data_IF_621133938309
#
_entry.id   IF_621133938309
#
_cell.length_a   1.000
_cell.length_b   1.000
_cell.length_c   1.000
_cell.angle_alpha   90.00
_cell.angle_beta   90.00
_cell.angle_gamma   90.00
#
_symmetry.space_group_name_H-M   'P 1'
#
loop_
_entity.id
_entity.type
_entity.pdbx_description
1 polymer ?
#
# COMPACT_ATOMS: atom_id res chain seq x y z
N UNK A 1 20.43 -27.70 -10.30
CA UNK A 1 19.25 -27.57 -9.48
C UNK A 1 18.51 -28.00 -10.41
N UNK A 2 17.45 -28.39 -9.53
CA UNK A 2 16.23 -29.48 -10.33
C UNK A 2 14.83 -28.67 -9.48
N UNK A 3 13.67 -29.09 -10.31
CA UNK A 3 12.46 -28.24 -9.33
C UNK A 3 11.95 -30.52 -8.98
N UNK A 4 11.87 -30.50 -7.80
CA UNK A 4 11.17 -32.05 -7.77
C UNK A 4 9.85 -31.38 -7.25
N UNK A 5 8.86 -32.66 -7.14
CA UNK A 5 7.69 -32.97 -6.77
C UNK A 5 7.82 -33.65 -5.16
N UNK A 6 6.82 -33.76 -4.45
CA UNK A 6 6.41 -34.18 -3.43
C UNK A 6 6.98 -35.84 -3.39
N UNK A 7 6.35 -36.18 -4.28
CA UNK A 7 6.63 -37.61 -4.29
C UNK A 7 8.57 -37.92 -4.65
N UNK A 8 9.17 -37.31 -5.70
CA UNK A 8 10.39 -37.61 -6.33
C UNK A 8 11.11 -37.11 -4.97
N UNK A 9 10.62 -36.07 -4.49
CA UNK A 9 11.77 -35.40 -2.63
C UNK A 9 11.99 -36.36 -1.90
N UNK A 10 10.17 -37.67 -1.78
CA UNK A 10 10.70 -38.87 -0.64
C UNK A 10 10.98 -39.52 -1.26
N UNK A 11 11.00 -39.87 -2.31
CA UNK A 11 11.92 -41.17 -3.20
C UNK A 11 13.49 -40.96 -2.80
N UNK A 12 13.68 -39.79 -3.13
CA UNK A 12 15.21 -39.26 -3.30
C UNK A 12 15.40 -39.41 -1.57
N UNK A 13 14.59 -39.34 -0.54
CA UNK A 13 14.79 -38.98 1.27
C UNK A 13 14.92 -40.88 1.51
N UNK A 14 14.58 -41.63 0.84
CA UNK A 14 14.14 -42.66 1.21
C UNK A 14 15.74 -43.08 0.93
N UNK A 15 15.95 -43.34 -0.38
CA UNK A 15 17.46 -43.70 -1.17
C UNK A 15 18.84 -42.56 -0.43
N UNK A 16 18.66 -41.59 0.17
CA UNK A 16 19.75 -41.07 0.74
C UNK A 16 20.71 -41.30 1.44
N UNK A 17 22.24 -41.50 1.73
CA UNK A 17 23.27 -41.97 2.43
C UNK A 17 22.46 -40.85 4.47
N UNK A 18 22.73 -41.88 5.32
CA UNK A 18 22.15 -41.26 6.48
C UNK A 18 23.63 -40.13 6.34
N UNK A 19 24.80 -40.44 6.56
CA UNK A 19 25.87 -39.16 6.17
C UNK A 19 25.71 -37.94 5.46
N UNK A 20 24.35 -37.91 4.93
CA UNK A 20 24.18 -36.57 4.43
C UNK A 20 24.11 -35.28 5.39
N UNK A 21 23.38 -35.65 6.92
CA UNK A 21 23.34 -34.84 7.28
C UNK A 21 24.65 -34.46 8.19
N UNK A 22 25.73 -35.49 7.67
CA UNK A 22 27.10 -34.43 8.52
C UNK A 22 27.78 -33.56 7.63
N UNK A 23 27.32 -33.64 6.57
CA UNK A 23 28.24 -33.21 5.68
C UNK A 23 27.91 -31.35 5.50
N UNK A 24 29.06 -30.44 4.98
CA UNK A 24 28.37 -28.82 5.28
C UNK A 24 27.88 -28.23 3.79
N UNK A 25 26.87 -27.55 4.40
CA UNK A 25 26.19 -26.55 3.61
C UNK A 25 26.81 -26.14 2.29
N UNK A 26 28.19 -26.26 1.83
CA UNK A 26 28.88 -26.08 0.92
C UNK A 26 29.30 -27.25 0.08
N UNK A 27 29.42 -28.46 0.93
CA UNK A 27 29.38 -29.42 0.27
C UNK A 27 28.37 -30.00 -1.01
N UNK A 28 29.67 -30.12 -2.06
CA UNK A 28 28.82 -30.15 -3.51
C UNK A 28 27.95 -31.28 -3.61
N UNK A 29 28.63 -32.31 -2.97
CA UNK A 29 27.68 -33.70 -2.27
C UNK A 29 26.43 -33.89 -1.49
N UNK A 30 26.34 -32.68 -0.98
CA UNK A 30 25.24 -32.71 -0.11
C UNK A 30 24.16 -32.63 -0.65
N UNK A 31 22.74 -33.12 -0.50
CA UNK A 31 21.29 -32.89 -0.84
C UNK A 31 20.86 -32.11 -0.21
N UNK A 32 20.56 -30.81 -0.66
CA UNK A 32 19.49 -29.92 0.57
C UNK A 32 18.31 -29.37 -0.65
N UNK A 33 17.20 -29.92 -0.16
CA UNK A 33 16.03 -29.61 -0.97
C UNK A 33 15.66 -28.78 -0.13
N UNK A 34 14.69 -27.05 -0.51
CA UNK A 34 14.15 -26.33 0.10
C UNK A 34 12.88 -25.70 -0.34
N UNK A 35 12.02 -25.47 0.17
CA UNK A 35 10.85 -25.22 -0.35
C UNK A 35 10.68 -23.37 0.36
N UNK A 36 9.90 -23.21 -1.25
CA UNK A 36 9.15 -21.40 -0.49
C UNK A 36 9.92 -20.52 -0.92
N UNK A 37 10.00 -19.54 -0.55
CA UNK A 37 10.39 -18.58 -0.01
C UNK A 37 12.00 -18.75 -0.06
N UNK A 38 12.07 -19.73 0.72
CA UNK A 38 13.81 -19.95 1.13
C UNK A 38 14.51 -20.52 0.59
N UNK A 39 14.11 -21.50 -0.58
CA UNK A 39 14.44 -21.59 -1.94
C UNK A 39 14.91 -20.62 -2.87
N UNK A 40 13.92 -19.66 -3.22
CA UNK A 40 14.18 -18.68 -4.04
C UNK A 40 15.27 -17.81 -3.27
N UNK A 41 15.49 -17.15 -2.38
CA UNK A 41 16.26 -16.48 -1.32
C UNK A 41 17.71 -17.27 -2.04
N UNK A 42 17.74 -18.46 -1.73
CA UNK A 42 19.34 -19.08 -1.80
C UNK A 42 19.68 -19.34 -3.42
N UNK A 43 18.61 -19.45 -4.05
CA UNK A 43 18.89 -19.40 -5.47
C UNK A 43 19.37 -17.83 -5.99
N UNK A 44 18.62 -16.50 -6.11
CA UNK A 44 19.06 -15.32 -6.14
C UNK A 44 20.29 -15.21 -5.07
N UNK A 45 20.60 -15.56 -3.93
CA UNK A 45 21.96 -15.25 -3.28
C UNK A 45 23.06 -15.50 -4.47
N UNK A 46 22.89 -16.50 -4.95
CA UNK A 46 23.74 -17.48 -5.69
C UNK A 46 23.54 -17.06 -6.88
N UNK A 47 23.32 -16.12 -7.19
CA UNK A 47 22.95 -15.76 -8.81
C UNK A 47 24.34 -14.86 -9.57
N UNK A 48 24.73 -15.36 -10.60
CA UNK A 48 25.78 -14.34 -11.30
C UNK A 48 25.15 -13.78 -12.14
N UNK A 49 24.88 -12.59 -11.80
CA UNK A 49 23.97 -11.70 -12.95
C UNK A 49 25.31 -10.91 -14.03
N UNK A 50 26.38 -10.87 -13.60
CA UNK A 50 27.31 -11.06 -15.00
C UNK A 50 27.20 -12.01 -16.20
N UNK A 51 27.44 -13.14 -15.63
CA UNK A 51 26.96 -14.10 -15.91
C UNK A 51 25.83 -14.53 -17.07
N UNK A 52 25.08 -14.20 -16.76
CA UNK A 52 23.64 -14.79 -17.01
C UNK A 52 22.92 -13.24 -17.74
N UNK A 53 23.54 -11.94 -18.08
CA UNK A 53 23.62 -10.87 -18.37
C UNK A 53 23.95 -11.22 -19.97
N UNK A 54 25.61 -12.03 -19.70
CA UNK A 54 26.51 -12.35 -21.08
C UNK A 54 25.47 -13.75 -21.70
N UNK A 55 25.13 -14.39 -21.53
CA UNK A 55 24.54 -15.86 -21.28
C UNK A 55 23.12 -15.56 -22.04
N UNK A 56 22.56 -14.21 -21.77
CA UNK A 56 21.21 -13.76 -22.58
C UNK A 56 21.08 -12.88 -23.28
N UNK A 57 22.27 -12.16 -23.88
CA UNK A 57 22.76 -11.02 -24.95
C UNK A 57 22.84 -12.01 -26.04
N UNK A 58 23.66 -13.28 -25.89
CA UNK A 58 23.94 -14.23 -26.80
C UNK A 58 23.03 -14.75 -27.11
N UNK A 59 22.24 -15.61 -26.28
CA UNK A 59 20.33 -15.82 -26.58
C UNK A 59 19.80 -15.02 -27.68
N UNK A 60 19.51 -13.61 -27.36
CA UNK A 60 18.88 -12.78 -27.90
C UNK A 60 19.57 -12.23 -28.96
N UNK A 61 20.64 -12.47 -29.73
CA UNK A 61 21.10 -11.80 -30.75
C UNK A 61 21.65 -13.53 -31.52
N UNK A 62 21.58 -14.64 -31.07
CA UNK A 62 21.85 -15.93 -31.91
C UNK A 62 20.38 -16.94 -32.15
N UNK A 63 19.35 -16.83 -30.96
CA UNK A 63 18.33 -18.03 -30.74
C UNK A 63 17.30 -17.62 -32.67
N UNK A 64 16.99 -19.09 -33.18
CA UNK A 64 16.47 -18.67 -34.37
C UNK A 64 14.83 -18.62 -34.11
N UNK A 65 13.96 -18.28 -32.88
CA UNK A 65 12.76 -18.28 -33.05
C UNK A 65 12.79 -16.81 -32.47
N UNK A 66 11.90 -16.05 -33.02
CA UNK A 66 11.62 -14.56 -32.66
C UNK A 66 11.03 -14.55 -30.78
N UNK A 67 10.10 -15.64 -30.58
CA UNK A 67 8.94 -15.61 -29.01
C UNK A 67 10.87 -15.98 -28.24
N UNK A 68 11.34 -16.50 -28.31
CA UNK A 68 12.54 -16.79 -27.41
C UNK A 68 13.77 -15.09 -27.24
N UNK A 69 13.68 -14.81 -28.65
CA UNK A 69 14.91 -13.51 -28.31
C UNK A 69 13.58 -12.33 -27.65
N UNK A 70 12.65 -12.60 -27.69
CA UNK A 70 12.00 -11.51 -27.05
C UNK A 70 11.68 -11.87 -25.40
N UNK A 71 11.33 -13.34 -25.22
CA UNK A 71 11.72 -13.44 -23.90
C UNK A 71 13.43 -13.15 -23.26
N UNK A 72 14.30 -13.53 -23.88
CA UNK A 72 15.47 -13.45 -23.51
C UNK A 72 15.75 -11.72 -23.24
N UNK A 73 15.13 -10.94 -24.17
CA UNK A 73 14.93 -9.38 -23.93
C UNK A 73 14.67 -8.83 -22.70
N UNK A 74 13.21 -9.48 -22.56
CA UNK A 74 12.49 -9.42 -21.59
C UNK A 74 13.18 -9.50 -19.97
N UNK A 75 13.59 -10.65 -20.03
CA UNK A 75 14.52 -11.07 -18.98
C UNK A 75 15.94 -10.30 -18.88
N UNK A 76 16.72 -9.94 -19.77
CA UNK A 76 18.01 -9.29 -19.68
C UNK A 76 17.52 -7.88 -18.89
N UNK A 77 16.56 -7.21 -19.59
CA UNK A 77 15.76 -6.02 -19.10
C UNK A 77 15.93 -5.81 -17.75
N UNK A 78 14.94 -6.96 -16.92
CA UNK A 78 15.25 -7.02 -15.65
C UNK A 78 17.07 -7.44 -14.81
N UNK A 79 17.86 -7.83 -15.52
CA UNK A 79 19.26 -8.52 -14.80
C UNK A 79 20.06 -7.55 -15.24
N UNK A 80 19.69 -6.29 -16.05
CA UNK A 80 20.44 -5.13 -16.17
C UNK A 80 20.46 -4.43 -15.27
N UNK A 81 18.81 -4.13 -14.73
CA UNK A 81 18.53 -3.15 -13.67
C UNK A 81 18.92 -3.87 -12.69
N UNK A 82 19.29 -5.12 -11.52
CA UNK A 82 19.91 -5.53 -10.73
C UNK A 82 21.34 -5.28 -10.78
N UNK A 83 22.10 -4.88 -12.30
CA UNK A 83 23.65 -4.73 -12.54
C UNK A 83 23.81 -3.33 -12.58
N UNK A 84 22.53 -2.93 -12.37
CA UNK A 84 22.97 -1.54 -12.58
C UNK A 84 22.65 -0.67 -11.40
N UNK A 85 22.49 -0.94 -10.44
CA UNK A 85 21.57 -1.19 -9.12
C UNK A 85 22.43 -2.27 -7.87
N UNK A 86 23.85 -2.58 -8.45
CA UNK A 86 24.96 -3.50 -8.01
C UNK A 86 25.33 -1.93 -6.98
N UNK A 87 25.45 -2.98 -5.43
CA UNK A 87 25.59 -1.85 -4.38
C UNK A 87 24.33 -1.06 -3.71
N UNK A 88 23.43 -0.91 -4.39
CA UNK A 88 22.48 -0.68 -3.77
C UNK A 88 21.19 -1.54 -3.14
N UNK A 89 20.91 -2.47 -4.41
CA UNK A 89 19.91 -3.25 -4.56
C UNK A 89 21.03 -4.80 -4.54
N UNK A 90 20.17 -5.87 -3.74
CA UNK A 90 20.78 -7.32 -4.08
C UNK A 90 19.78 -8.06 -4.42
N UNK A 91 19.70 -9.36 -5.66
CA UNK A 91 18.13 -10.05 -6.13
C UNK A 91 17.94 -10.64 -4.62
N UNK A 92 18.10 -11.38 -3.95
CA UNK A 92 17.77 -11.87 -2.55
C UNK A 92 16.99 -11.03 -2.10
N UNK A 93 17.12 -9.83 -1.77
CA UNK A 93 16.21 -8.80 -1.07
C UNK A 93 14.74 -8.82 -1.92
N UNK A 94 14.50 -9.31 -2.98
CA UNK A 94 12.90 -9.29 -3.53
C UNK A 94 11.81 -10.42 -2.72
N UNK A 95 13.07 -10.94 -1.35
CA UNK A 95 12.08 -12.26 -0.50
C UNK A 95 12.30 -11.14 0.92
N UNK A 96 11.48 -10.73 1.21
CA UNK A 96 10.76 -10.01 2.56
C UNK A 96 11.38 -10.60 3.45
N UNK A 97 12.26 -10.98 4.15
CA UNK A 97 12.24 -11.40 5.82
C UNK A 97 11.87 -10.57 6.85
N UNK A 98 11.55 -9.62 6.65
CA UNK A 98 11.50 -8.21 7.28
C UNK A 98 10.24 -7.68 7.40
N UNK A 99 9.16 -7.95 7.87
CA UNK A 99 8.08 -7.42 7.35
C UNK A 99 7.63 -5.93 7.99
N UNK A 100 7.26 -5.16 7.31
CA UNK A 100 7.52 -3.59 7.96
C UNK A 100 5.94 -3.48 8.41
N UNK A 101 6.10 -3.16 10.30
CA UNK A 101 4.64 -2.58 10.62
C UNK A 101 4.32 -1.07 10.56
N UNK A 102 3.56 -1.01 9.80
CA UNK A 102 2.65 0.63 9.86
C UNK A 102 2.27 1.45 11.24
N UNK A 103 3.05 1.99 11.41
CA UNK A 103 2.43 3.23 12.93
C UNK A 103 1.09 3.01 13.37
N UNK A 104 0.55 2.97 14.52
CA UNK A 104 -0.71 2.69 15.24
C UNK A 104 -1.71 3.65 14.86
N UNK A 105 -0.98 4.80 14.56
CA UNK A 105 -2.26 6.15 14.32
C UNK A 105 -2.81 5.48 13.04
N UNK A 106 -1.95 5.01 11.53
CA UNK A 106 -2.61 4.23 11.05
C UNK A 106 -3.65 3.30 10.47
N UNK A 107 -3.23 2.62 11.68
CA UNK A 107 -4.63 1.38 12.21
C UNK A 107 -4.91 1.42 13.85
N UNK A 108 -5.86 2.58 13.67
CA UNK A 108 -6.30 3.24 15.35
C UNK A 108 -7.25 2.06 15.72
N UNK A 109 -7.45 1.82 17.31
CA UNK A 109 -8.16 0.89 17.79
C UNK A 109 -9.43 2.47 18.69
N UNK A 110 -11.15 2.56 18.13
CA UNK A 110 -11.36 3.77 18.18
C UNK A 110 -12.59 2.89 19.51
N UNK A 111 -12.69 3.49 20.46
CA UNK A 111 -13.86 3.05 21.40
C UNK A 111 -14.92 3.27 20.65
N UNK A 112 -15.48 2.47 21.04
CA UNK A 112 -17.04 2.67 20.84
C UNK A 112 -18.32 3.07 22.05
N UNK A 113 -19.91 3.18 22.20
CA UNK A 113 -20.50 3.39 23.10
C UNK A 113 -20.73 1.90 23.35
N UNK A 114 -20.92 1.28 24.53
CA UNK A 114 -21.04 0.92 25.66
C UNK A 114 -19.59 -0.25 25.90
N UNK A 115 -18.86 -0.07 25.69
CA UNK A 115 -17.20 -0.71 25.70
C UNK A 115 -16.70 -2.11 24.77
N UNK A 116 -17.43 -1.82 23.33
CA UNK A 116 -16.36 -2.13 22.44
C UNK A 116 -15.62 -1.51 21.90
N UNK A 117 -14.68 -1.69 21.08
CA UNK A 117 -13.89 -1.28 19.71
C UNK A 117 -14.02 -1.58 18.70
N UNK A 118 -13.68 -0.26 18.04
CA UNK A 118 -13.80 -0.95 16.58
C UNK A 118 -12.53 -0.80 15.48
N UNK A 119 -11.70 -2.08 15.42
CA UNK A 119 -10.26 -1.76 14.70
C UNK A 119 -10.05 -1.87 13.12
N UNK A 120 -9.01 -1.40 13.07
CA UNK A 120 -8.92 -1.46 11.27
C UNK A 120 -8.41 -2.65 11.06
N UNK A 121 -8.67 -3.74 10.05
CA UNK A 121 -8.77 -5.04 9.18
C UNK A 121 -7.46 -4.83 9.50
N UNK A 122 -6.23 -4.26 9.48
CA UNK A 122 -4.85 -4.73 9.26
C UNK A 122 -4.32 -4.98 10.06
N UNK A 123 -5.01 -4.45 11.69
CA UNK A 123 -4.62 -5.05 13.05
C UNK A 123 -5.28 -6.78 13.07
N UNK A 124 -5.96 -6.86 12.74
CA UNK A 124 -6.14 -8.83 12.62
C UNK A 124 -5.34 -9.09 11.67
N UNK A 125 -4.86 -8.76 10.55
CA UNK A 125 -4.21 -9.42 9.89
C UNK A 125 -2.59 -9.30 10.16
N UNK A 126 -2.04 -8.28 10.55
CA UNK A 126 -0.66 -8.61 11.74
C UNK A 126 -0.99 -9.37 12.68
N UNK A 127 -2.10 -9.24 13.49
CA UNK A 127 -1.81 -10.39 14.58
C UNK A 127 -1.78 -12.29 13.86
N UNK A 128 -2.44 -12.17 12.51
CA UNK A 128 -2.35 -13.79 12.49
C UNK A 128 -1.02 -13.65 11.86
N UNK A 129 -0.21 -12.89 11.20
CA UNK A 129 1.15 -12.97 10.58
C UNK A 129 2.05 -13.22 11.95
N UNK A 130 1.85 -12.78 13.31
CA UNK A 130 2.37 -12.61 14.40
C UNK A 130 2.40 -13.85 15.12
N UNK A 131 0.84 -14.67 15.29
CA UNK A 131 0.70 -15.98 15.63
C UNK A 131 1.53 -17.02 14.78
N UNK A 132 1.23 -16.93 13.40
CA UNK A 132 1.65 -17.86 12.58
C UNK A 132 3.00 -18.06 12.89
N UNK A 133 4.07 -17.00 12.89
CA UNK A 133 5.18 -16.56 13.23
C UNK A 133 5.79 -16.98 14.39
N UNK A 134 4.76 -16.64 15.47
CA UNK A 134 4.96 -17.35 16.91
C UNK A 134 5.33 -18.96 17.16
N UNK A 135 4.09 -19.23 16.25
CA UNK A 135 3.88 -21.10 15.91
C UNK A 135 4.92 -21.42 15.56
N UNK A 136 5.46 -21.04 14.60
CA UNK A 136 6.62 -21.60 13.18
C UNK A 136 7.97 -21.83 14.44
N UNK A 137 7.93 -20.76 14.86
CA UNK A 137 9.92 -20.39 15.93
C UNK A 137 9.31 -21.85 16.87
N UNK A 138 8.29 -21.74 17.55
CA UNK A 138 8.16 -22.72 18.83
C UNK A 138 8.25 -24.22 18.20
N UNK A 139 7.62 -24.29 16.89
CA UNK A 139 7.63 -25.90 16.43
C UNK A 139 8.85 -26.23 16.00
N UNK A 140 9.51 -25.01 15.46
CA UNK A 140 11.62 -25.22 14.97
C UNK A 140 11.84 -25.36 16.44
N UNK A 141 11.77 -25.10 17.91
CA UNK A 141 12.69 -25.27 18.86
C UNK A 141 12.57 -26.45 19.43
N UNK A 142 11.52 -26.87 19.32
CA UNK A 142 10.93 -28.41 19.71
C UNK A 142 11.21 -29.84 18.62
N UNK A 143 11.92 -29.20 17.44
CA UNK A 143 12.29 -29.40 16.84
C UNK A 143 11.29 -30.87 16.09
N UNK A 144 9.99 -30.25 15.80
CA UNK A 144 8.87 -30.78 14.91
C UNK A 144 8.73 -31.75 14.04
N UNK A 145 8.11 -32.78 13.73
CA UNK A 145 8.59 -33.25 11.86
C UNK A 145 8.75 -32.50 11.07
N UNK A 146 9.18 -32.39 9.96
CA UNK A 146 9.09 -31.51 8.63
C UNK A 146 8.12 -31.21 7.89
N UNK A 147 7.17 -32.43 7.84
CA UNK A 147 5.99 -31.72 7.48
C UNK A 147 4.70 -31.34 8.46
N UNK A 148 5.04 -30.82 9.49
CA UNK A 148 4.61 -30.15 10.26
C UNK A 148 4.91 -28.75 9.80
N UNK A 149 6.63 -28.66 9.85
CA UNK A 149 6.83 -27.39 9.69
C UNK A 149 6.83 -26.99 8.71
N UNK A 150 6.83 -27.59 7.19
CA UNK A 150 6.19 -27.14 6.03
C UNK A 150 5.08 -26.93 6.62
N UNK A 151 3.84 -27.09 6.66
CA UNK A 151 2.42 -26.76 6.79
C UNK A 151 2.40 -25.49 6.84
N UNK A 152 3.04 -25.48 8.53
CA UNK A 152 3.28 -24.01 9.01
C UNK A 152 3.94 -22.94 8.16
N UNK A 153 4.68 -23.16 7.62
CA UNK A 153 5.55 -22.16 7.00
C UNK A 153 5.10 -22.00 5.64
N UNK A 154 3.76 -22.65 5.28
CA UNK A 154 2.67 -22.50 3.94
C UNK A 154 1.44 -21.49 4.72
N UNK A 155 1.15 -21.52 6.02
CA UNK A 155 0.53 -20.90 6.60
C UNK A 155 0.79 -19.60 6.86
N UNK A 156 2.16 -19.31 7.52
CA UNK A 156 2.87 -17.98 7.54
C UNK A 156 2.56 -17.31 6.30
N UNK A 157 3.25 -18.19 5.06
CA UNK A 157 3.50 -17.41 3.94
C UNK A 157 2.11 -16.73 3.37
N UNK A 158 0.91 -17.75 4.06
CA UNK A 158 -0.67 -17.31 3.25
C UNK A 158 -0.90 -15.94 4.29
N UNK A 159 -0.52 -16.07 5.17
CA UNK A 159 -0.60 -14.76 6.30
C UNK A 159 -0.41 -13.75 5.54
N UNK A 160 1.08 -13.78 5.11
CA UNK A 160 1.75 -12.33 5.09
C UNK A 160 1.10 -12.06 3.30
N UNK A 161 0.89 -12.81 2.63
CA UNK A 161 0.33 -12.57 1.31
C UNK A 161 -1.00 -12.08 1.83
N UNK A 162 -1.85 -12.16 2.52
CA UNK A 162 -3.12 -12.03 2.60
C UNK A 162 -2.95 -10.37 3.18
N UNK A 163 -1.52 -10.23 3.99
CA UNK A 163 -1.46 -8.56 4.72
C UNK A 163 -1.08 -7.86 3.52
N UNK A 164 0.06 -8.31 2.31
CA UNK A 164 0.12 -7.44 1.20
C UNK A 164 -1.49 -7.10 0.39
N UNK A 165 -1.64 -8.79 -0.20
CA UNK A 165 -2.92 -8.07 -1.01
C UNK A 165 -3.47 -9.69 -0.55
N UNK A 166 -5.02 -9.41 0.05
CA UNK A 166 -5.80 -10.24 0.53
C UNK A 166 -6.42 -10.28 -1.14
N UNK A 167 -6.98 -9.18 -1.84
CA UNK A 167 -8.07 -9.23 -3.02
C UNK A 167 -7.82 -10.14 -4.07
N UNK A 168 -6.14 -10.49 -4.19
CA UNK A 168 -5.70 -11.59 -5.26
C UNK A 168 -5.60 -12.67 -4.72
N UNK A 169 -6.06 -13.43 -4.07
CA UNK A 169 -6.21 -14.55 -3.51
C UNK A 169 -7.72 -14.86 -3.90
N UNK A 170 -7.78 -16.42 -4.33
CA UNK A 170 -8.52 -16.98 -4.60
C UNK A 170 -9.86 -17.60 -3.41
N UNK A 171 -8.99 -17.43 -2.37
CA UNK A 171 -9.90 -17.56 -0.64
C UNK A 171 -8.97 -16.53 -0.09
N UNK A 172 -10.00 -15.18 0.03
CA UNK A 172 -9.55 -14.22 0.84
C UNK A 172 -10.08 -14.48 1.79
N UNK A 173 -9.25 -14.09 3.22
CA UNK A 173 -9.44 -13.61 4.48
C UNK A 173 -10.63 -13.04 5.11
N UNK A 174 -11.34 -13.30 5.89
CA UNK A 174 -13.00 -12.89 5.39
C UNK A 174 -13.29 -12.15 7.07
N UNK A 175 -14.40 -11.59 7.29
CA UNK A 175 -14.83 -11.30 8.92
C UNK A 175 -15.74 -12.52 8.90
N UNK A 176 -16.34 -13.05 9.98
CA UNK A 176 -17.30 -13.33 10.47
C UNK A 176 -18.74 -13.34 9.43
N UNK A 177 -18.67 -11.91 9.27
CA UNK A 177 -19.70 -11.48 8.31
C UNK A 177 -19.34 -11.66 6.70
N UNK A 178 -18.68 -12.61 6.40
CA UNK A 178 -17.88 -12.48 4.97
C UNK A 178 -17.76 -11.34 4.19
N UNK A 179 -17.28 -10.49 4.99
CA UNK A 179 -16.46 -9.26 4.49
C UNK A 179 -15.38 -9.40 4.49
N UNK A 180 -14.47 -9.59 2.97
CA UNK A 180 -13.09 -10.10 2.77
C UNK A 180 -12.36 -8.79 3.81
N UNK A 181 -11.08 -9.16 4.15
CA UNK A 181 -10.14 -8.13 5.04
C UNK A 181 -9.41 -7.27 4.23
N UNK A 182 -9.45 -5.72 4.47
CA UNK A 182 -9.01 -4.96 3.49
C UNK A 182 -7.19 -4.46 3.71
N UNK A 183 -6.64 -5.05 2.52
CA UNK A 183 -4.78 -5.37 2.54
C UNK A 183 -4.41 -4.12 2.66
N UNK A 184 -2.84 -3.90 2.73
CA UNK A 184 -2.17 -2.93 2.83
C UNK A 184 -2.80 -2.54 0.98
N UNK A 185 -2.84 -3.23 -0.67
CA UNK A 185 -2.49 -2.90 -1.19
C UNK A 185 -3.98 -2.69 -1.31
N UNK A 186 -5.14 -2.93 -0.83
CA UNK A 186 -6.60 -2.78 -1.11
C UNK A 186 -6.45 -0.73 0.04
N UNK A 187 -5.86 -0.39 0.63
CA UNK A 187 -5.66 0.70 0.80
C UNK A 187 -5.36 1.61 0.25
N UNK A 188 -4.01 1.69 -0.89
CA UNK A 188 -3.83 1.98 -1.75
C UNK A 188 -4.39 2.12 -3.37
N UNK A 189 -5.00 1.47 -3.41
CA UNK A 189 -5.59 1.06 -5.16
C UNK A 189 -7.05 1.15 -5.30
N UNK A 190 -7.69 1.62 -6.23
CA UNK A 190 -9.25 1.75 -6.46
C UNK A 190 -9.77 3.31 -5.92
N UNK A 191 -10.64 3.33 -5.77
CA UNK A 191 -11.67 4.80 -6.00
C UNK A 191 -11.58 5.12 -4.47
N UNK A 192 -11.34 4.37 -3.51
CA UNK A 192 -11.51 4.35 -2.39
C UNK A 192 -9.71 4.79 -1.60
N UNK A 193 -8.63 4.09 -2.59
CA UNK A 193 -7.47 3.88 -2.31
C UNK A 193 -6.59 5.45 -1.88
N UNK A 194 -5.81 5.29 -1.45
CA UNK A 194 -4.79 6.86 -1.29
C UNK A 194 -4.23 7.60 -2.26
N UNK A 195 -4.43 6.88 -3.47
CA UNK A 195 -3.87 7.71 -4.60
C UNK A 195 -5.20 8.38 -5.02
N UNK A 196 -6.33 7.96 -5.16
CA UNK A 196 -7.37 8.58 -5.84
C UNK A 196 -8.14 9.30 -4.83
N UNK A 197 -8.08 8.77 -3.81
CA UNK A 197 -8.97 9.78 -2.51
C UNK A 197 -8.61 10.84 -2.08
N UNK A 198 -6.90 11.14 -2.09
CA UNK A 198 -6.23 11.63 -0.56
C UNK A 198 -5.18 12.31 -1.90
N UNK A 199 -4.36 11.53 -2.76
CA UNK A 199 -3.20 12.35 -3.24
C UNK A 199 -3.60 12.90 -4.59
N UNK A 200 -4.44 12.12 -5.60
CA UNK A 200 -4.63 12.85 -7.00
C UNK A 200 -6.04 13.82 -6.71
N UNK A 201 -6.77 13.98 -5.46
CA UNK A 201 -7.65 15.43 -5.16
C UNK A 201 -7.49 15.14 -3.22
N UNK A 202 -7.91 16.39 -2.75
CA UNK A 202 -8.16 16.75 -1.58
C UNK A 202 -9.45 17.29 -1.49
N UNK A 203 -10.45 16.93 -0.20
CA UNK A 203 -10.70 18.07 0.49
C UNK A 203 -10.27 19.61 0.60
N UNK A 204 -10.85 20.75 0.35
CA UNK A 204 -10.27 21.59 0.88
C UNK A 204 -11.58 22.82 1.37
N UNK A 205 -10.48 24.07 1.94
CA UNK A 205 -11.36 24.57 2.80
C UNK A 205 -11.74 25.70 1.94
N UNK A 206 -12.70 26.47 1.77
CA UNK A 206 -12.80 27.46 1.64
C UNK A 206 -13.65 27.12 0.07
N UNK A 207 -14.69 26.58 0.12
CA UNK A 207 -15.63 25.86 -0.91
C UNK A 207 -17.14 25.39 0.01
N UNK A 208 -17.68 25.31 -1.46
CA UNK A 208 -19.44 24.92 -1.42
C UNK A 208 -19.53 24.26 -2.12
N UNK A 209 -20.79 23.90 -2.27
CA UNK A 209 -21.69 23.23 -3.05
C UNK A 209 -23.28 23.48 -2.75
N UNK A 210 -23.62 23.31 -4.11
CA UNK A 210 -25.64 23.07 -3.63
C UNK A 210 -26.05 23.15 -4.95
N UNK A 211 -27.36 23.52 -5.07
CA UNK A 211 -28.31 22.41 -6.24
C UNK A 211 -28.17 24.19 -6.99
N UNK A 212 -27.90 24.15 -8.34
CA UNK A 212 -28.18 25.19 -9.43
C UNK A 212 -29.58 24.91 -9.41
N UNK A 213 -30.51 26.57 -10.01
CA UNK A 213 -31.42 26.73 -9.94
C UNK A 213 -31.14 28.15 -11.14
N UNK A 214 -32.10 28.01 -11.70
CA UNK A 214 -32.65 29.20 -12.84
C UNK A 214 -33.20 30.05 -11.92
N UNK A 215 -32.26 31.33 -12.69
CA UNK A 215 -32.37 32.97 -11.76
C UNK A 215 -32.74 33.97 -13.19
N UNK A 216 -34.29 34.24 -13.42
CA UNK A 216 -34.82 34.84 -14.62
C UNK A 216 -34.38 36.68 -14.60
N UNK A 217 -33.86 37.34 -13.11
CA UNK A 217 -33.51 37.91 -13.13
C UNK A 217 -32.08 38.56 -13.55
N UNK A 218 -31.33 37.50 -13.67
CA UNK A 218 -29.90 37.45 -13.84
C UNK A 218 -29.73 37.74 -15.44
N UNK A 219 -28.83 38.62 -15.71
CA UNK A 219 -28.06 38.88 -16.96
C UNK A 219 -27.04 37.51 -17.19
N UNK A 220 -27.13 36.90 -18.41
CA UNK A 220 -26.35 36.15 -18.85
C UNK A 220 -24.69 35.53 -18.89
N UNK A 221 -24.21 36.47 -17.81
CA UNK A 221 -23.09 36.67 -17.60
C UNK A 221 -22.99 36.63 -15.88
N UNK A 222 -24.01 36.29 -15.14
CA UNK A 222 -23.94 36.95 -14.13
C UNK A 222 -24.31 35.17 -13.40
N UNK A 223 -24.35 35.34 -11.68
CA UNK A 223 -24.31 34.05 -11.02
C UNK A 223 -24.54 34.52 -9.76
N UNK A 224 -25.88 34.20 -8.81
CA UNK A 224 -26.26 34.20 -7.65
C UNK A 224 -25.77 33.66 -6.95
N UNK A 225 -24.91 33.86 -5.74
CA UNK A 225 -24.82 32.81 -4.92
C UNK A 225 -25.03 33.45 -3.39
N UNK A 226 -25.46 32.21 -2.76
CA UNK A 226 -26.18 32.27 -1.46
C UNK A 226 -25.38 33.33 -0.40
N UNK A 227 -25.66 34.45 0.81
CA UNK A 227 -24.80 35.06 1.54
C UNK A 227 -23.83 33.74 2.48
N UNK A 228 -24.50 33.06 2.72
CA UNK A 228 -23.60 31.99 3.88
C UNK A 228 -22.69 31.29 2.96
N UNK A 229 -22.87 30.79 1.91
CA UNK A 229 -21.58 30.30 0.97
C UNK A 229 -20.89 31.34 0.55
N UNK A 230 -21.22 32.52 0.63
CA UNK A 230 -20.05 33.95 0.04
C UNK A 230 -19.18 34.09 1.25
N UNK A 231 -20.01 34.27 2.44
CA UNK A 231 -18.86 34.45 4.05
C UNK A 231 -18.30 33.52 3.82
N UNK A 232 -18.32 31.98 3.63
CA UNK A 232 -17.22 31.16 3.66
C UNK A 232 -16.57 31.02 3.11
N UNK A 233 -16.79 30.70 1.70
CA UNK A 233 -15.55 31.14 0.39
C UNK A 233 -14.56 32.71 0.49
N UNK A 234 -15.16 33.71 1.16
CA UNK A 234 -14.33 34.93 1.22
C UNK A 234 -13.68 34.97 2.37
N UNK A 235 -13.75 33.85 3.52
CA UNK A 235 -13.54 34.14 4.63
C UNK A 235 -12.15 34.79 5.58
N UNK A 236 -11.25 34.48 4.88
CA UNK A 236 -9.90 34.90 4.67
C UNK A 236 -9.63 36.47 4.52
N UNK A 237 -10.16 36.89 3.67
CA UNK A 237 -10.37 38.06 2.95
C UNK A 237 -11.11 39.29 3.86
N UNK A 238 -12.04 38.45 4.55
CA UNK A 238 -13.03 38.86 5.60
C UNK A 238 -12.30 39.54 6.82
N UNK A 239 -11.68 38.49 7.55
CA UNK A 239 -10.70 38.50 8.49
C UNK A 239 -9.46 39.68 8.38
N UNK A 240 -8.96 39.41 7.13
CA UNK A 240 -7.88 40.62 6.83
C UNK A 240 -9.19 41.68 6.84
N UNK A 241 -9.94 42.37 6.15
CA UNK A 241 -10.55 43.42 6.38
C UNK A 241 -10.92 43.77 7.67
N UNK A 242 -11.18 42.99 9.05
CA UNK A 242 -12.13 42.86 10.49
C UNK A 242 -10.63 43.62 10.54
N UNK A 243 -9.47 43.25 10.48
CA UNK A 243 -8.49 43.51 11.29
C UNK A 243 -7.73 44.86 10.84
N UNK A 244 -7.86 45.21 9.40
CA UNK A 244 -7.51 46.72 8.94
C UNK A 244 -8.62 47.47 9.06
N UNK A 245 -9.25 47.54 9.41
CA UNK A 245 -10.55 48.23 10.23
C UNK A 245 -10.65 48.49 11.53
N UNK A 246 -9.75 48.06 12.17
CA UNK A 246 -9.35 47.90 13.34
C UNK A 246 -10.68 47.44 14.31
N UNK A 247 -11.78 46.73 13.75
CA UNK A 247 -12.88 46.27 14.48
C UNK A 247 -12.42 45.34 15.20
N UNK A 248 -11.31 44.35 15.06
CA UNK A 248 -10.49 43.53 16.09
C UNK A 248 -8.71 43.48 15.89
N UNK A 249 -8.51 43.01 17.15
CA UNK A 249 -7.37 42.97 17.28
C UNK A 249 -6.53 41.70 16.84
N UNK A 250 -7.37 40.61 16.72
CA UNK A 250 -6.86 38.88 16.67
C UNK A 250 -7.67 38.45 15.55
N UNK A 251 -6.98 37.62 15.40
CA UNK A 251 -7.63 36.59 14.17
C UNK A 251 -8.34 35.95 14.95
N UNK A 252 -8.38 35.67 16.04
CA UNK A 252 -9.27 34.82 16.75
C UNK A 252 -10.51 35.17 16.97
N UNK A 253 -10.21 37.04 16.95
CA UNK A 253 -11.69 37.37 17.30
C UNK A 253 -12.81 37.85 16.05
N UNK A 254 -11.72 37.98 15.04
CA UNK A 254 -12.03 38.13 13.72
C UNK A 254 -13.06 36.50 13.39
N UNK A 255 -12.49 35.21 13.41
CA UNK A 255 -12.97 34.37 13.41
C UNK A 255 -14.19 34.34 13.87
N UNK A 256 -14.69 34.57 14.86
CA UNK A 256 -15.59 34.12 16.18
C UNK A 256 -16.77 35.35 15.38
N UNK A 257 -16.58 36.45 14.83
CA UNK A 257 -17.50 37.40 14.72
C UNK A 257 -17.60 36.80 13.29
N UNK A 258 -16.77 36.35 12.19
CA UNK A 258 -17.43 35.56 10.98
C UNK A 258 -18.64 34.54 11.69
N UNK A 259 -17.86 33.56 12.45
CA UNK A 259 -18.80 32.52 12.74
C UNK A 259 -20.17 32.68 13.21
N UNK A 260 -20.57 34.14 14.05
CA UNK A 260 -21.53 34.20 14.22
C UNK A 260 -22.04 35.06 13.49
N UNK A 261 -21.99 35.46 12.45
CA UNK A 261 -22.73 35.69 10.55
C UNK A 261 -22.95 37.36 11.33
N UNK A 262 -22.32 38.15 12.30
CA UNK A 262 -22.79 39.29 12.33
C UNK A 262 -22.73 40.13 11.48
N UNK A 263 -23.68 41.35 11.18
CA UNK A 263 -24.61 42.10 10.86
C UNK A 263 -22.81 42.89 9.33
N UNK A 264 -22.34 43.37 10.35
CA UNK A 264 -20.75 44.07 10.13
C UNK A 264 -20.15 43.43 8.83
N UNK A 265 -20.04 41.98 8.78
CA UNK A 265 -19.59 41.11 7.98
C UNK A 265 -20.18 41.42 6.38
N UNK A 266 -21.42 41.33 6.11
CA UNK A 266 -22.05 41.75 5.15
C UNK A 266 -21.95 42.62 4.20
N UNK A 267 -21.20 44.03 4.89
CA UNK A 267 -20.84 45.40 4.41
C UNK A 267 -19.59 44.93 3.86
N UNK A 268 -18.62 44.48 4.40
CA UNK A 268 -17.03 43.90 4.05
C UNK A 268 -17.31 42.80 3.12
N UNK A 269 -18.20 41.80 3.46
CA UNK A 269 -18.20 40.65 1.91
C UNK A 269 -18.99 41.62 0.76
N UNK A 270 -19.47 42.25 0.45
CA UNK A 270 -19.98 43.39 -0.89
C UNK A 270 -18.41 43.87 -1.56
N UNK A 271 -17.82 44.71 -0.42
CA UNK A 271 -16.91 45.32 -0.75
C UNK A 271 -15.42 44.14 -1.13
N UNK A 272 -15.31 43.09 -0.71
CA UNK A 272 -14.17 41.96 -0.97
C UNK A 272 -14.72 41.38 -2.28
N UNK A 273 -15.63 40.65 -2.43
CA UNK A 273 -16.46 39.78 -3.73
C UNK A 273 -15.63 40.77 -4.69
N UNK A 274 -15.67 42.41 -5.01
CA UNK A 274 -15.58 43.00 -6.04
C UNK A 274 -13.52 42.80 -6.58
N UNK A 275 -13.66 42.24 -7.37
CA UNK A 275 -12.01 41.72 -7.62
C UNK A 275 -11.44 40.78 -7.12
N UNK A 276 -12.54 39.64 -6.38
CA UNK A 276 -11.78 38.59 -5.95
C UNK A 276 -12.64 37.38 -6.38
N UNK A 277 -12.06 37.14 -7.88
CA UNK A 277 -13.02 35.78 -8.30
C UNK A 277 -12.79 34.63 -7.83
N UNK A 278 -14.22 33.78 -8.39
CA UNK A 278 -14.03 32.49 -7.36
C UNK A 278 -14.40 31.10 -8.71
N UNK A 279 -14.02 30.36 -8.85
CA UNK A 279 -14.29 29.27 -9.66
C UNK A 279 -15.33 28.71 -9.41
N UNK A 280 -16.50 28.72 -10.76
CA UNK A 280 -17.79 27.85 -10.52
C UNK A 280 -16.77 26.00 -11.73
N UNK A 281 -17.51 25.26 -11.08
CA UNK A 281 -18.02 24.19 -11.76
C UNK A 281 -18.72 23.51 -11.81
N UNK A 282 -19.77 23.16 -12.80
CA UNK A 282 -20.75 22.02 -12.82
C UNK A 282 -20.16 20.87 -12.98
N UNK A 283 -20.37 19.79 -12.32
CA UNK A 283 -20.37 18.77 -12.20
C UNK A 283 -21.86 17.22 -11.87
#
# INVERSE_FOLDING_TARGET
RVLLSEEEYLDILDTLPKDNQYLEDNDPNKFIAKMGAEAIYDLLARLDLDALSFELRHRAGNDASQQRKNEALKRLQVVESFRASRGRNKPEWMIVRIVPVIPPELRPLVPLDGGRFATSDLNDLYRRVIIRNNRLKRLIEIKAPEVILRNEKRMLQESVDSLFDNSRKSSPVQTDANRPLKSLSDSLKGKQGRFRQNLLGKRVDYSARSVIVVGPELKMGECGIPKLMAAELYKPFIIRKLIERGIVKTVKSAKKIVDRKEAVIWDILEHVMKGHPVLLTNF
#
